data_IF_229898220912
#
_entry.id   IF_229898220912
#
_cell.length_a   1.000
_cell.length_b   1.000
_cell.length_c   1.000
_cell.angle_alpha   90.00
_cell.angle_beta   90.00
_cell.angle_gamma   90.00
#
_symmetry.space_group_name_H-M   'P 1'
#
loop_
_entity.id
_entity.type
_entity.pdbx_description
1 polymer ?
#
# COMPACT_ATOMS: atom_id res chain seq x y z
N UNK A 1 -0.87 -31.10 -23.04
CA UNK A 1 -0.73 -29.82 -22.74
C UNK A 1 -1.75 -28.95 -22.61
N UNK A 2 -1.76 -28.69 -21.00
CA UNK A 2 -3.11 -27.90 -21.35
C UNK A 2 -2.69 -26.08 -21.55
N UNK A 3 -3.40 -25.69 -22.36
CA UNK A 3 -3.33 -24.18 -22.80
C UNK A 3 -3.76 -23.30 -21.46
N UNK A 4 -2.71 -22.59 -20.77
CA UNK A 4 -3.38 -22.06 -19.86
C UNK A 4 -4.47 -20.68 -20.67
N UNK A 5 -5.30 -20.78 -20.07
CA UNK A 5 -6.37 -19.81 -20.86
C UNK A 5 -6.26 -18.52 -19.57
N UNK A 6 -5.03 -17.75 -20.09
CA UNK A 6 -5.10 -16.36 -19.49
C UNK A 6 -6.58 -15.79 -20.27
N UNK A 7 -7.40 -15.47 -19.92
CA UNK A 7 -8.49 -14.75 -20.26
C UNK A 7 -7.98 -13.33 -20.80
N UNK A 8 -8.40 -12.53 -21.75
CA UNK A 8 -8.15 -11.29 -22.09
C UNK A 8 -8.25 -10.36 -21.41
N UNK A 9 -7.56 -10.36 -19.92
CA UNK A 9 -7.66 -9.44 -19.16
C UNK A 9 -6.90 -8.43 -19.47
N UNK A 10 -7.41 -6.89 -19.43
CA UNK A 10 -6.49 -5.88 -19.38
C UNK A 10 -6.50 -5.34 -21.24
N UNK A 11 -7.24 -5.86 -21.74
CA UNK A 11 -7.08 -5.03 -23.64
C UNK A 11 -7.39 -3.87 -23.56
N UNK A 12 -8.31 -3.54 -22.30
CA UNK A 12 -8.52 -1.79 -22.38
C UNK A 12 -7.54 -0.97 -21.75
N UNK A 13 -6.10 -1.28 -21.43
CA UNK A 13 -4.84 -0.68 -21.24
C UNK A 13 -4.37 -0.60 -22.48
N UNK A 14 -3.65 0.40 -21.93
CA UNK A 14 -2.33 1.08 -23.25
C UNK A 14 -1.20 -0.33 -23.12
N UNK A 15 -1.14 -0.65 -22.14
CA UNK A 15 -0.48 -1.73 -21.79
C UNK A 15 -0.63 -2.64 -20.19
N UNK A 16 -0.59 -4.08 -20.81
CA UNK A 16 -0.96 -5.09 -19.95
C UNK A 16 0.40 -6.41 -20.01
N UNK A 17 0.84 -6.41 -18.85
CA UNK A 17 1.66 -7.94 -18.56
C UNK A 17 1.56 -8.43 -18.01
N UNK A 18 2.33 -9.71 -17.83
CA UNK A 18 1.62 -10.99 -16.93
C UNK A 18 2.66 -11.79 -17.09
N UNK A 19 3.29 -12.33 -16.43
CA UNK A 19 4.53 -13.36 -15.04
C UNK A 19 4.14 -14.75 -14.98
N UNK A 20 4.28 -15.40 -15.45
CA UNK A 20 4.59 -16.77 -15.66
C UNK A 20 5.38 -17.69 -14.28
N UNK A 21 4.74 -17.61 -13.13
CA UNK A 21 5.38 -18.62 -12.13
C UNK A 21 5.18 -19.85 -12.35
N UNK A 22 5.16 -20.82 -13.06
CA UNK A 22 4.87 -21.74 -13.38
C UNK A 22 5.81 -22.54 -13.88
N UNK A 23 6.33 -21.42 -15.32
CA UNK A 23 7.48 -21.66 -15.50
C UNK A 23 9.19 -20.91 -15.14
N UNK A 24 8.89 -20.79 -13.79
CA UNK A 24 10.05 -20.37 -13.16
C UNK A 24 10.25 -18.69 -13.37
N UNK A 25 9.52 -18.28 -14.14
CA UNK A 25 9.33 -16.39 -14.14
C UNK A 25 8.61 -15.37 -12.94
N UNK A 26 9.49 -15.16 -12.30
CA UNK A 26 9.20 -13.89 -11.25
C UNK A 26 9.34 -12.46 -11.77
N UNK A 27 10.19 -12.44 -12.99
CA UNK A 27 10.06 -11.26 -13.41
C UNK A 27 10.24 -10.98 -14.93
N UNK A 28 9.40 -10.56 -15.56
CA UNK A 28 10.27 -10.12 -17.31
C UNK A 28 11.39 -9.43 -17.66
N UNK A 29 12.39 -9.92 -17.95
CA UNK A 29 13.97 -9.31 -18.50
C UNK A 29 13.36 -8.18 -19.05
N UNK A 30 14.30 -7.07 -18.82
CA UNK A 30 14.63 -5.48 -19.02
C UNK A 30 12.91 -4.92 -18.73
N UNK A 31 12.37 -4.88 -17.80
CA UNK A 31 10.87 -4.34 -17.34
C UNK A 31 10.32 -3.95 -16.02
N UNK A 32 9.50 -3.66 -15.70
CA UNK A 32 8.72 -3.28 -14.58
C UNK A 32 7.54 -4.18 -14.65
N UNK A 33 7.23 -4.93 -15.05
CA UNK A 33 6.44 -5.99 -15.40
C UNK A 33 7.39 -6.95 -14.18
N UNK A 34 6.23 -7.05 -12.85
CA UNK A 34 6.19 -8.00 -11.93
C UNK A 34 5.51 -8.21 -10.58
N UNK A 35 5.08 -8.74 -10.19
CA UNK A 35 4.45 -8.96 -8.62
C UNK A 35 4.93 -8.48 -7.36
N UNK A 36 5.99 -8.65 -7.63
CA UNK A 36 7.34 -8.26 -6.04
C UNK A 36 6.53 -6.89 -5.39
N UNK A 37 6.63 -5.86 -5.92
CA UNK A 37 5.94 -4.68 -5.44
C UNK A 37 5.08 -4.74 -4.71
N UNK A 38 3.49 -5.14 -5.29
CA UNK A 38 2.63 -5.28 -5.02
C UNK A 38 2.54 -5.87 -3.49
N UNK A 39 3.61 -7.90 -3.83
CA UNK A 39 3.63 -8.70 -2.82
C UNK A 39 4.10 -8.02 -1.69
N UNK A 40 5.23 -6.96 -1.77
CA UNK A 40 6.02 -6.27 -1.06
C UNK A 40 5.33 -5.56 -0.09
N UNK A 41 4.41 -4.54 -0.42
CA UNK A 41 3.80 -3.94 0.10
C UNK A 41 2.71 -4.25 1.33
N UNK A 42 1.83 -5.62 0.52
CA UNK A 42 1.16 -6.52 1.12
C UNK A 42 1.55 -7.37 2.95
N UNK A 43 2.68 -7.56 1.88
CA UNK A 43 3.54 -7.95 3.38
C UNK A 43 3.98 -7.30 4.38
N UNK A 44 4.16 -6.02 4.03
CA UNK A 44 4.49 -5.11 5.17
C UNK A 44 2.77 -4.33 6.08
N UNK A 45 2.27 -4.62 5.30
CA UNK A 45 0.93 -4.21 5.80
C UNK A 45 0.47 -5.39 6.70
N UNK A 46 0.70 -6.44 6.65
CA UNK A 46 -0.34 -7.94 7.12
C UNK A 46 0.89 -8.05 8.52
N UNK A 47 2.45 -7.49 8.35
CA UNK A 47 3.09 -7.48 9.93
C UNK A 47 2.98 -6.17 10.74
N UNK A 48 2.00 -5.30 10.17
CA UNK A 48 2.11 -4.19 10.55
C UNK A 48 0.57 -4.61 11.12
N UNK A 49 -0.31 -5.24 10.92
CA UNK A 49 -1.22 -5.88 11.57
C UNK A 49 -0.98 -6.62 12.70
N UNK A 50 -0.31 -7.74 12.39
CA UNK A 50 -0.03 -8.56 13.47
C UNK A 50 0.89 -8.26 14.49
N UNK A 51 1.76 -7.01 14.45
CA UNK A 51 2.38 -6.74 15.37
C UNK A 51 2.50 -5.23 15.91
N UNK A 52 2.20 -4.93 15.49
CA UNK A 52 2.00 -2.76 15.82
C UNK A 52 0.13 -2.61 15.84
N UNK A 53 -1.22 -3.33 15.44
CA UNK A 53 -2.14 -3.50 15.46
C UNK A 53 -2.66 -4.21 16.20
N UNK A 54 -3.06 -3.93 17.43
CA UNK A 54 -3.74 -5.04 18.26
C UNK A 54 -5.23 -5.35 18.33
N UNK A 55 -5.29 -3.88 17.94
CA UNK A 55 -7.06 -3.91 17.82
C UNK A 55 -7.33 -3.07 16.18
N UNK A 56 -7.86 -4.05 14.90
CA UNK A 56 -8.02 -3.78 13.95
C UNK A 56 -9.42 -3.36 13.56
N UNK A 57 -9.78 -2.41 13.62
CA UNK A 57 -11.51 -1.47 13.39
C UNK A 57 -12.13 -1.33 12.14
N UNK A 58 -12.88 -1.85 11.32
CA UNK A 58 -13.67 -2.03 9.80
C UNK A 58 -13.72 -0.64 9.47
N UNK A 59 -14.26 0.20 10.51
CA UNK A 59 -14.69 1.53 10.42
C UNK A 59 -13.27 2.76 10.38
N UNK A 60 -12.04 2.06 10.67
CA UNK A 60 -10.80 2.24 10.31
C UNK A 60 -9.97 1.82 9.44
N UNK A 61 -10.67 1.09 8.56
CA UNK A 61 -9.18 0.17 7.74
C UNK A 61 -8.79 1.21 6.68
N UNK A 62 -9.41 2.49 6.12
CA UNK A 62 -8.84 3.63 5.30
C UNK A 62 -7.79 4.55 5.85
N UNK A 63 -7.44 4.48 7.37
CA UNK A 63 -6.21 5.03 8.02
C UNK A 63 -5.12 4.34 8.18
N UNK A 64 -5.59 2.88 8.45
CA UNK A 64 -4.26 2.10 8.25
C UNK A 64 -3.86 1.61 7.01
N UNK A 65 -4.50 1.80 5.88
CA UNK A 65 -4.31 1.70 4.38
C UNK A 65 -3.15 2.64 3.97
N UNK A 66 -4.10 4.65 4.49
CA UNK A 66 -2.98 4.98 4.34
C UNK A 66 -1.79 5.32 5.01
N UNK A 67 -1.38 5.32 5.91
CA UNK A 67 -0.66 5.02 6.70
C UNK A 67 0.60 3.92 6.29
N UNK A 68 0.07 2.83 5.89
CA UNK A 68 0.98 1.84 5.01
C UNK A 68 1.69 2.28 3.86
N UNK A 69 0.50 3.07 2.94
CA UNK A 69 1.15 3.63 2.21
C UNK A 69 2.07 4.81 2.03
N UNK A 70 1.57 5.81 3.21
CA UNK A 70 2.85 6.67 3.17
C UNK A 70 4.06 6.54 3.92
N UNK A 71 4.09 5.01 4.11
CA UNK A 71 5.25 4.50 4.78
C UNK A 71 6.01 3.74 3.84
N UNK A 72 5.45 3.44 3.09
CA UNK A 72 5.86 2.48 1.72
C UNK A 72 6.83 3.43 0.87
N UNK A 73 5.72 4.37 0.57
CA UNK A 73 6.29 5.33 -0.29
C UNK A 73 7.14 6.55 0.05
N UNK A 74 7.53 6.61 1.13
CA UNK A 74 8.86 7.54 2.43
C UNK A 74 9.38 6.46 2.77
N UNK A 75 9.92 5.41 1.68
CA UNK A 75 11.25 5.05 2.32
C UNK A 75 12.65 5.27 1.89
N UNK A 76 13.54 5.08 2.76
CA UNK A 76 15.04 5.49 2.27
C UNK A 76 15.86 4.56 0.94
N UNK A 77 14.82 3.45 0.40
CA UNK A 77 14.81 2.67 -0.66
C UNK A 77 14.55 3.47 -1.79
N UNK A 78 14.09 4.70 -1.67
CA UNK A 78 13.54 5.65 -2.56
C UNK A 78 13.78 6.72 -2.57
N UNK A 79 15.12 7.09 -1.79
CA UNK A 79 15.67 8.52 -1.48
C UNK A 79 15.09 9.42 -0.88
N UNK A 80 14.13 9.01 0.11
CA UNK A 80 13.41 9.69 1.06
C UNK A 80 14.23 9.19 2.57
N UNK A 81 14.88 10.72 3.05
CA UNK A 81 15.69 10.29 4.51
C UNK A 81 14.43 10.39 5.60
N UNK A 82 15.11 10.47 6.89
CA UNK A 82 14.02 10.79 7.99
C UNK A 82 13.38 12.04 7.87
N UNK A 83 14.68 13.02 7.74
CA UNK A 83 13.97 14.75 7.62
C UNK A 83 12.88 14.79 6.79
N UNK A 84 13.22 14.29 5.55
CA UNK A 84 12.42 14.67 4.12
C UNK A 84 10.63 13.94 4.41
N UNK A 85 10.75 13.02 5.31
CA UNK A 85 9.82 12.13 5.40
C UNK A 85 9.13 13.19 6.80
N UNK A 86 9.98 13.36 7.94
CA UNK A 86 8.71 13.95 8.59
C UNK A 86 8.12 15.43 8.45
N UNK A 87 9.08 16.31 7.33
CA UNK A 87 8.40 17.48 6.53
C UNK A 87 7.43 17.00 5.65
N UNK A 88 7.39 15.62 5.07
CA UNK A 88 5.82 15.15 4.30
C UNK A 88 5.00 15.56 5.27
N UNK A 89 5.21 14.63 6.45
CA UNK A 89 4.04 14.08 7.52
C UNK A 89 3.70 15.43 7.83
N UNK A 90 4.38 16.40 8.18
CA UNK A 90 4.02 17.49 8.87
C UNK A 90 3.05 18.84 7.86
N UNK A 91 3.53 18.29 6.51
CA UNK A 91 2.47 19.51 5.37
C UNK A 91 1.57 18.21 5.50
N UNK A 92 1.42 16.94 5.48
CA UNK A 92 -0.56 16.81 5.58
C UNK A 92 -0.64 16.65 6.61
N UNK A 93 -0.17 16.96 7.76
CA UNK A 93 -1.03 17.47 9.05
C UNK A 93 -1.59 18.91 9.02
N UNK A 94 -1.77 19.58 8.19
CA UNK A 94 -1.99 20.87 8.08
C UNK A 94 -3.86 20.68 8.09
N UNK A 95 -4.50 21.49 8.99
CA UNK A 95 -5.79 21.13 8.71
C UNK A 95 -6.85 20.33 9.27
N UNK A 96 -5.73 19.07 9.54
CA UNK A 96 -6.40 17.71 10.27
C UNK A 96 -5.95 17.86 12.09
N UNK A 97 -6.86 17.22 12.75
CA UNK A 97 -6.68 17.09 14.32
C UNK A 97 -6.28 15.84 15.07
N UNK A 98 -6.14 15.90 15.85
CA UNK A 98 -5.90 14.85 16.02
C UNK A 98 -6.20 13.93 16.88
N UNK A 99 -7.53 14.54 17.11
CA UNK A 99 -8.60 14.24 18.20
C UNK A 99 -9.84 13.16 17.09
N UNK A 100 -10.44 12.46 17.19
CA UNK A 100 -11.03 11.38 16.46
C UNK A 100 -12.50 12.74 16.53
N UNK A 101 -12.92 12.71 17.92
CA UNK A 101 -14.21 13.06 18.72
C UNK A 101 -13.61 14.96 18.70
N UNK A 102 -14.66 15.23 18.22
CA UNK A 102 -14.49 17.02 18.52
C UNK A 102 -14.82 17.48 20.04
N UNK A 103 -13.96 17.99 21.24
CA UNK A 103 -14.14 18.31 21.89
C UNK A 103 -15.26 18.86 22.61
N UNK A 104 -15.80 19.94 21.59
CA UNK A 104 -16.91 20.47 21.39
C UNK A 104 -18.12 19.93 20.86
N UNK A 105 -18.14 18.52 20.09
CA UNK A 105 -19.01 18.52 19.92
C UNK A 105 -19.68 17.57 20.82
N UNK A 106 -21.24 17.97 21.10
CA UNK A 106 -22.30 17.43 22.16
C UNK A 106 -21.61 15.87 22.08
N UNK A 107 -21.79 14.59 23.44
CA UNK A 107 -21.74 13.37 23.43
C UNK A 107 -23.15 13.07 22.71
N UNK A 108 -22.79 12.41 21.83
CA UNK A 108 -24.62 11.77 21.22
C UNK A 108 -24.53 10.84 22.11
N UNK A 109 -25.98 10.71 22.11
CA UNK A 109 -26.59 9.65 23.37
C UNK A 109 -26.79 8.47 22.50
#
# INVERSE_FOLDING_TARGET
>A
MRRVHAQKIGAEFKGHGTVNHSADEYSRKGGFISTNSVESFFALLKRGVYGSYFHVSEAHLHRYLAEADFRFNHRSALGVQDAERAEALLRGTKGKRLLYRRPDGAAHV
#
